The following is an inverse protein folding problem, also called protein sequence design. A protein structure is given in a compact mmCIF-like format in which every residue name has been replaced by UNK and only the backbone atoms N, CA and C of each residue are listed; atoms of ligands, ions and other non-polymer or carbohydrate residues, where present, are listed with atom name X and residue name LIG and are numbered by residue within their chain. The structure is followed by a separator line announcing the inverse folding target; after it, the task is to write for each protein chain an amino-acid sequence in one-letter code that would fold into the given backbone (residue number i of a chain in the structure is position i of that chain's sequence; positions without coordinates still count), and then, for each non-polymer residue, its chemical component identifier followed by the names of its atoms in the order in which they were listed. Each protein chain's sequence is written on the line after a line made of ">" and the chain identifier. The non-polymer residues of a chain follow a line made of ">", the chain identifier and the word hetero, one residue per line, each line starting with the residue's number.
data_IF_930844967359
#
_entry.id   IF_930844967359
#
_cell.length_a   1.000
_cell.length_b   1.000
_cell.length_c   1.000
_cell.angle_alpha   90.00
_cell.angle_beta   90.00
_cell.angle_gamma   90.00
#
_symmetry.space_group_name_H-M   'P 1'
#
loop_
_entity.id
_entity.type
_entity.pdbx_description
1 polymer ?
#
# COMPACT_ATOMS: atom_id res chain seq x y z
N UNK A 1 7.01 5.02 -2.75
CA UNK A 1 5.93 4.37 -1.70
C UNK A 1 4.67 5.27 -1.93
N UNK A 2 3.36 4.16 -1.44
CA UNK A 2 1.97 4.74 -1.41
C UNK A 2 1.72 4.26 -0.01
N UNK A 3 0.53 5.00 0.39
CA UNK A 3 -0.36 4.36 1.74
C UNK A 3 -1.50 3.57 0.93
N UNK A 4 -1.72 2.18 1.66
CA UNK A 4 -2.68 1.67 1.86
C UNK A 4 -3.94 1.57 2.88
N UNK A 5 -4.99 2.12 2.68
CA UNK A 5 -5.97 1.91 3.64
C UNK A 5 -6.75 1.18 3.46
N UNK A 6 -6.90 -0.06 4.19
CA UNK A 6 -7.65 -1.34 4.20
C UNK A 6 -9.07 -0.92 5.23
N UNK A 7 -9.89 -1.34 4.93
CA UNK A 7 -11.10 -0.98 5.59
C UNK A 7 -11.67 -2.47 5.23
N UNK A 8 -11.89 -3.29 6.69
CA UNK A 8 -12.74 -4.64 6.55
C UNK A 8 -13.36 -5.11 8.42
N UNK A 9 -13.16 -6.42 8.11
CA UNK A 9 -13.90 -7.02 9.67
C UNK A 9 -12.95 -7.20 10.19
N UNK A 10 -12.95 -6.68 11.81
CA UNK A 10 -12.33 -6.96 12.78
C UNK A 10 -11.15 -8.57 12.87
N UNK A 11 -12.22 -9.25 12.00
CA UNK A 11 -11.59 -10.72 11.88
C UNK A 11 -10.34 -10.60 11.28
N UNK A 12 -9.96 -10.13 10.19
CA UNK A 12 -8.69 -9.50 9.46
C UNK A 12 -7.74 -9.00 10.23
N UNK A 13 -8.13 -8.28 11.55
CA UNK A 13 -6.88 -7.61 12.08
C UNK A 13 -5.30 -8.31 12.15
N UNK A 14 -5.41 -9.02 12.53
CA UNK A 14 -4.06 -10.26 12.77
C UNK A 14 -3.08 -10.28 11.22
N UNK A 15 -4.40 -10.97 10.32
CA UNK A 15 -3.92 -11.15 9.00
C UNK A 15 -3.46 -9.82 8.37
N UNK A 16 -4.03 -8.74 8.85
CA UNK A 16 -3.70 -7.36 7.95
C UNK A 16 -2.35 -7.45 8.88
N UNK A 17 -1.94 -7.60 9.57
CA UNK A 17 -0.59 -7.02 10.32
C UNK A 17 0.60 -7.81 9.53
N UNK A 18 -0.38 -9.42 10.09
CA UNK A 18 1.05 -10.04 9.59
C UNK A 18 1.62 -10.12 7.98
N UNK A 19 0.76 -9.31 7.28
CA UNK A 19 0.96 -9.15 5.78
C UNK A 19 1.95 -7.83 5.86
N UNK A 20 1.37 -6.67 6.23
CA UNK A 20 2.91 -5.59 6.59
C UNK A 20 3.61 -5.82 6.72
N UNK A 21 3.69 -6.77 8.03
CA UNK A 21 5.25 -7.35 8.78
C UNK A 21 6.25 -8.05 7.61
N UNK A 22 4.95 -8.83 6.60
CA UNK A 22 5.83 -9.78 5.35
C UNK A 22 6.14 -8.94 4.64
N UNK A 23 5.92 -7.61 4.20
CA UNK A 23 5.80 -6.72 3.11
C UNK A 23 6.67 -5.53 3.86
N UNK A 24 7.27 -5.72 5.17
CA UNK A 24 8.15 -4.62 4.90
C UNK A 24 7.90 -2.97 5.72
N UNK A 25 6.44 -3.32 5.82
CA UNK A 25 5.87 -1.62 5.71
C UNK A 25 6.40 -0.94 6.50
N UNK A 26 6.72 0.18 5.95
CA UNK A 26 7.16 1.40 6.76
C UNK A 26 6.57 1.84 7.51
N UNK A 27 5.25 1.83 7.55
CA UNK A 27 4.40 1.90 8.88
C UNK A 27 3.06 0.99 8.74
N UNK A 28 2.75 0.51 10.25
CA UNK A 28 1.58 0.12 10.19
C UNK A 28 0.73 1.13 11.05
N UNK A 29 -0.01 1.46 11.03
CA UNK A 29 -1.70 1.95 12.06
C UNK A 29 -2.72 1.48 11.75
N UNK A 30 -3.27 0.99 13.01
CA UNK A 30 -4.54 0.05 13.14
C UNK A 30 -5.55 1.35 13.75
N UNK A 31 -6.88 2.16 13.08
CA UNK A 31 -7.43 3.35 13.51
C UNK A 31 -8.53 2.07 13.95
N UNK A 32 -9.44 3.52 15.47
CA UNK A 32 -10.62 2.68 15.53
C UNK A 32 -12.29 2.22 14.80
N UNK A 33 -12.35 0.85 15.65
CA UNK A 33 -13.83 0.77 14.88
C UNK A 33 -14.61 1.96 14.93
N UNK A 34 -15.18 1.98 13.56
CA UNK A 34 -16.77 2.49 13.54
C UNK A 34 -17.64 1.98 14.01
N UNK A 35 -19.00 1.96 14.45
CA UNK A 35 -19.99 1.57 15.24
C UNK A 35 -20.57 0.75 15.03
N UNK A 36 -20.05 0.07 12.99
CA UNK A 36 -20.19 -0.51 12.24
C UNK A 36 -19.87 -2.27 12.23
N UNK A 37 -18.36 -1.88 13.60
CA UNK A 37 -17.93 -2.88 13.54
C UNK A 37 -16.20 -3.28 12.37
N UNK A 38 -16.89 -1.91 11.87
CA UNK A 38 -15.04 -2.26 10.62
C UNK A 38 -14.15 -1.98 11.33
N UNK A 39 -12.95 -2.99 10.80
CA UNK A 39 -12.02 -1.84 11.04
C UNK A 39 -11.20 -1.33 9.95
N UNK A 40 -10.50 -0.19 10.32
CA UNK A 40 -9.49 0.32 9.63
C UNK A 40 -8.08 0.58 9.90
N UNK A 41 -7.61 0.38 8.59
CA UNK A 41 -5.68 -0.22 9.14
C UNK A 41 -5.06 0.87 7.90
N UNK A 42 -4.29 1.10 8.10
CA UNK A 42 -3.14 1.99 7.12
C UNK A 42 -1.66 1.17 7.46
N UNK A 43 -1.47 1.31 6.26
CA UNK A 43 0.42 0.81 5.88
C UNK A 43 0.61 1.61 4.82
N UNK A 44 2.32 2.15 5.37
CA UNK A 44 2.79 2.93 4.39
C UNK A 44 4.03 1.38 3.41
N UNK A 45 3.40 1.73 2.21
CA UNK A 45 3.97 0.56 1.20
C UNK A 45 4.93 1.04 0.19
N UNK A 46 6.75 0.33 -0.04
CA UNK A 46 6.93 0.79 -0.98
C UNK A 46 6.73 0.15 -1.93
N UNK A 47 6.77 1.21 -2.99
CA UNK A 47 6.51 0.55 -4.53
C UNK A 47 6.55 -0.60 -5.09
N UNK A 48 8.06 -1.41 -4.72
CA UNK A 48 8.15 -2.65 -5.14
C UNK A 48 7.62 -3.61 -4.67
N UNK A 49 6.72 -3.35 -3.21
CA UNK A 49 6.37 -4.42 -2.83
C UNK A 49 4.39 -4.20 -2.60
N UNK A 50 3.81 -3.43 -3.51
CA UNK A 50 2.83 -3.10 -3.86
C UNK A 50 1.92 -3.83 -4.15
N UNK A 51 2.27 -4.35 -5.50
CA UNK A 51 1.38 -5.16 -6.00
C UNK A 51 1.53 -6.23 -5.21
N UNK A 52 2.05 -6.61 -4.92
CA UNK A 52 2.20 -8.28 -4.14
C UNK A 52 1.36 -7.79 -2.81
N UNK A 53 1.19 -6.78 -2.21
CA UNK A 53 0.37 -6.07 -0.91
C UNK A 53 -0.73 -6.47 -1.66
N UNK A 54 -1.37 -5.85 -3.00
CA UNK A 54 -2.58 -5.51 -3.71
C UNK A 54 -3.02 -7.13 -4.27
N UNK A 55 -3.00 -7.80 -4.40
CA UNK A 55 -3.21 -9.33 -5.04
C UNK A 55 -3.54 -10.26 -3.54
N UNK A 56 -2.48 -9.37 -2.53
CA UNK A 56 -3.00 -10.18 -1.19
C UNK A 56 -3.94 -10.27 -0.83
N UNK A 57 -4.30 -8.45 -0.29
CA UNK A 57 -5.49 -8.00 0.23
C UNK A 57 -6.94 -8.45 -0.62
N UNK A 58 -6.83 -8.54 -2.45
CA UNK A 58 -7.76 -8.42 -2.74
C UNK A 58 -8.54 -10.21 -2.59
N UNK A 59 -7.62 -11.20 -2.47
CA UNK A 59 -7.35 -13.01 -2.03
C UNK A 59 -8.07 -12.49 -0.90
N UNK A 60 -7.49 -11.85 0.39
CA UNK A 60 -7.98 -12.11 1.77
C UNK A 60 -9.51 -11.25 1.67
N UNK A 61 -9.41 -10.12 1.61
CA UNK A 61 -11.12 -9.58 1.17
C UNK A 61 -11.93 -9.25 0.53
N UNK A 62 -11.54 -10.53 -0.76
CA UNK A 62 -13.03 -10.37 -1.62
C UNK A 62 -13.64 -10.98 -1.32
N UNK A 63 -13.86 -11.80 -0.40
CA UNK A 63 -15.31 -12.52 0.20
C UNK A 63 -16.01 -11.56 1.63
N UNK A 64 -15.34 -10.55 1.57
CA UNK A 64 -16.33 -9.35 2.50
C UNK A 64 -17.33 -8.29 1.77
N UNK A 65 -18.24 -8.68 2.11
CA UNK A 65 -19.33 -7.28 1.26
C UNK A 65 -18.91 -6.04 1.44
N UNK A 66 -18.35 -5.43 2.83
CA UNK A 66 -18.21 -4.18 2.77
C UNK A 66 -16.49 -3.66 3.05
N UNK A 67 -15.74 -4.46 2.05
CA UNK A 67 -14.29 -4.33 2.45
C UNK A 67 -14.07 -3.10 1.13
N UNK A 68 -12.80 -2.29 1.76
CA UNK A 68 -12.55 -0.81 0.76
C UNK A 68 -11.17 -0.99 0.84
N UNK A 69 -9.98 -0.86 -0.63
CA UNK A 69 -8.62 -0.84 -0.75
C UNK A 69 -8.31 0.24 -1.27
N UNK A 70 -7.93 1.53 -0.60
CA UNK A 70 -7.49 2.29 -0.99
C UNK A 70 -6.16 3.29 -1.09
N UNK A 71 -5.64 2.93 -2.45
CA UNK A 71 -4.02 3.14 -2.31
C UNK A 71 -4.15 4.64 -2.80
N UNK A 72 -3.48 5.13 -2.18
CA UNK A 72 -2.95 7.22 -1.86
C UNK A 72 -1.59 7.49 -2.11
N UNK A 73 -1.04 8.49 -3.18
CA UNK A 73 0.54 8.83 -3.14
C UNK A 73 1.06 8.65 -2.27
N UNK A 74 2.15 9.11 -1.80
CA UNK A 74 2.78 9.83 -1.10
C UNK A 74 4.34 10.12 -1.73
N UNK A 75 4.17 11.24 -1.77
CA UNK A 75 5.12 12.44 -2.21
C UNK A 75 6.52 12.27 -1.40
N UNK A 76 6.38 12.18 -0.31
CA UNK A 76 7.75 12.36 0.91
C UNK A 76 7.15 11.43 1.73
N UNK A 77 7.97 10.71 2.78
CA UNK A 77 8.04 10.04 4.32
C UNK A 77 8.91 10.31 4.46
N UNK A 78 8.87 10.93 5.92
CA UNK A 78 10.34 11.04 7.06
C UNK A 78 10.16 10.05 8.38
N UNK A 79 11.34 9.24 8.68
CA UNK A 79 12.19 9.79 8.21
C UNK A 79 12.52 9.37 6.78
N UNK A 80 13.50 10.22 5.86
CA UNK A 80 14.38 9.30 4.82
C UNK A 80 14.84 8.26 4.75
N UNK A 81 14.30 7.47 3.58
CA UNK A 81 14.86 5.89 4.03
C UNK A 81 16.60 5.76 3.59
N UNK A 82 17.45 4.87 3.64
CA UNK A 82 18.07 4.68 3.16
C UNK A 82 18.81 5.11 1.94
N UNK A 83 19.86 5.45 1.50
CA UNK A 83 20.17 5.79 0.02
C UNK A 83 20.07 4.74 -0.97
N UNK A 84 20.49 3.48 -1.06
CA UNK A 84 20.25 2.38 -2.04
C UNK A 84 18.96 2.09 -1.92
N UNK A 85 17.71 2.51 -1.11
CA UNK A 85 16.59 2.38 -1.08
C UNK A 85 16.04 3.37 -2.13
N UNK A 86 16.20 4.59 -1.67
CA UNK A 86 16.29 5.73 -2.35
C UNK A 86 15.80 5.83 -3.86
N UNK A 87 17.23 5.41 -4.40
CA UNK A 87 17.64 5.14 -5.97
C UNK A 87 16.42 4.11 -6.14
N UNK A 88 16.58 2.36 -6.03
CA UNK A 88 15.33 2.17 -6.34
C UNK A 88 13.77 2.62 -6.78
N UNK A 89 13.25 3.38 -5.63
CA UNK A 89 12.08 4.48 -5.70
C UNK A 89 12.21 5.51 -6.96
N UNK A 90 13.24 6.09 -6.93
CA UNK A 90 13.46 6.95 -7.91
C UNK A 90 13.21 6.63 -9.14
N UNK A 91 13.69 5.90 -9.80
CA UNK A 91 13.82 4.85 -11.17
C UNK A 91 12.24 4.49 -11.46
N UNK A 92 11.21 4.19 -10.38
CA UNK A 92 10.00 4.01 -11.22
C UNK A 92 9.27 5.22 -11.50
N UNK A 93 8.95 5.86 -11.32
CA UNK A 93 8.45 7.09 -12.17
C UNK A 93 8.71 7.42 -13.01
N UNK A 94 10.34 7.61 -13.66
CA UNK A 94 11.51 8.59 -14.63
C UNK A 94 10.57 7.18 -15.86
N UNK A 95 10.90 6.07 -15.55
CA UNK A 95 10.11 4.95 -16.56
C UNK A 95 9.31 5.14 -16.86
N UNK A 96 8.40 5.22 -16.02
CA UNK A 96 7.02 5.78 -16.81
C UNK A 96 7.00 7.04 -17.42
N UNK A 97 7.68 8.00 -16.92
CA UNK A 97 7.43 9.49 -18.13
C UNK A 97 7.94 8.81 -19.22
N UNK A 98 8.95 8.18 -19.48
CA UNK A 98 9.75 7.93 -20.45
C UNK A 98 8.95 7.06 -21.98
N UNK A 99 8.02 6.19 -21.21
CA UNK A 99 7.01 5.32 -21.73
C UNK A 99 6.12 6.21 -22.28
N UNK A 100 5.74 7.14 -21.52
CA UNK A 100 4.49 8.38 -21.73
C UNK A 100 5.30 9.48 -23.33
N UNK A 101 5.98 9.69 -23.16
CA UNK A 101 6.90 10.42 -24.23
C UNK A 101 7.40 9.84 -25.33
N UNK A 102 7.78 8.33 -25.31
CA UNK A 102 8.02 7.77 -26.65
C UNK A 102 6.43 7.28 -27.20
N UNK A 103 5.04 6.99 -26.74
CA UNK A 103 3.98 6.61 -27.19
C UNK A 103 3.20 8.01 -27.40
N UNK A 104 3.81 9.53 -27.29
CA UNK A 104 3.77 10.67 -27.85
C UNK A 104 4.05 11.04 -29.29
N UNK A 105 5.04 9.98 -29.35
CA UNK A 105 5.96 10.25 -30.94
C UNK A 105 5.73 9.52 -31.67
N UNK A 106 4.81 8.52 -31.28
CA UNK A 106 4.20 7.53 -32.72
C UNK A 106 2.86 7.53 -32.95
#
# INVERSE_FOLDING_TARGET
>A
MKIVEVIAEESSAETLRALAAKAQAVEYRRMELNEDGLLRVRMCIKNDQLQSVLDRLQTLLGAQPYHRILVIPVDISLPLAEEPERAREDAAPAVREALFEEMEKN
#
